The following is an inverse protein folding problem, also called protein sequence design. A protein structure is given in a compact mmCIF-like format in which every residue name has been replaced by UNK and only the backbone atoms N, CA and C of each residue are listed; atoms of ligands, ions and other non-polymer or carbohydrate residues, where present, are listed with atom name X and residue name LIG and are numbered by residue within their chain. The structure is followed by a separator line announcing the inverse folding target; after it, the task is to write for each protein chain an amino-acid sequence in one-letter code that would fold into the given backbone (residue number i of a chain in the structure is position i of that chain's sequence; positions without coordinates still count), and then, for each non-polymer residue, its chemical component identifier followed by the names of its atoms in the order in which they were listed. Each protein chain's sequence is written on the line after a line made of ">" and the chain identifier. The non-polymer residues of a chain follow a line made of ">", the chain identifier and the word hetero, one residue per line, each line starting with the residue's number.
data_IF_353331762689
#
_entry.id   IF_353331762689
#
_cell.length_a   1.000
_cell.length_b   1.000
_cell.length_c   1.000
_cell.angle_alpha   90.00
_cell.angle_beta   90.00
_cell.angle_gamma   90.00
#
_symmetry.space_group_name_H-M   'P 1'
#
loop_
_entity.id
_entity.type
_entity.pdbx_description
1 polymer ?
#
# COMPACT_ATOMS: atom_id res chain seq x y z
N UNK A 1 -20.29 23.69 28.82
CA UNK A 1 -19.82 22.32 28.17
C UNK A 1 -18.95 22.07 27.14
N UNK A 2 -18.23 21.26 27.32
CA UNK A 2 -16.81 20.95 27.19
C UNK A 2 -17.31 20.71 25.63
N UNK A 3 -18.06 19.95 25.03
CA UNK A 3 -18.05 19.50 23.89
C UNK A 3 -18.19 20.67 22.53
N UNK A 4 -19.03 21.77 23.03
CA UNK A 4 -19.37 23.25 22.01
C UNK A 4 -17.85 23.78 22.14
N UNK A 5 -16.87 23.46 23.36
CA UNK A 5 -15.71 24.29 23.04
C UNK A 5 -14.74 24.07 22.13
N UNK A 6 -14.76 22.19 21.94
CA UNK A 6 -13.85 21.57 21.18
C UNK A 6 -14.41 21.44 19.84
N UNK A 7 -15.96 21.69 19.37
CA UNK A 7 -16.36 21.80 18.34
C UNK A 7 -15.70 23.15 17.34
N UNK A 8 -15.87 24.43 18.56
CA UNK A 8 -15.72 25.08 18.19
C UNK A 8 -14.06 25.74 17.17
N UNK A 9 -13.26 24.94 18.18
CA UNK A 9 -11.50 24.89 17.95
C UNK A 9 -11.67 23.78 17.10
N UNK A 10 -11.97 23.06 16.59
CA UNK A 10 -11.94 22.46 15.05
C UNK A 10 -12.73 22.70 14.26
N UNK A 11 -13.48 23.59 14.11
CA UNK A 11 -14.21 24.59 13.03
C UNK A 11 -13.26 25.60 12.78
N UNK A 12 -12.68 26.41 13.61
CA UNK A 12 -11.83 27.67 13.59
C UNK A 12 -10.67 26.78 13.02
N UNK A 13 -10.29 25.66 13.37
CA UNK A 13 -8.68 25.40 12.34
C UNK A 13 -9.56 24.43 10.84
N UNK A 14 -10.40 24.65 10.99
CA UNK A 14 -10.61 24.25 9.21
C UNK A 14 -11.23 25.16 8.18
N UNK A 15 -11.90 26.22 9.04
CA UNK A 15 -12.20 27.40 7.82
C UNK A 15 -11.26 28.90 8.08
N UNK A 16 -11.06 29.00 9.38
CA UNK A 16 -10.05 30.27 9.06
C UNK A 16 -8.63 30.32 9.98
N UNK A 17 -8.33 28.79 10.13
CA UNK A 17 -6.54 28.74 10.48
C UNK A 17 -6.34 27.83 9.91
N UNK A 18 -6.61 27.49 8.59
CA UNK A 18 -6.67 26.71 7.79
C UNK A 18 -4.82 26.15 7.49
N UNK A 19 -4.57 24.83 7.07
CA UNK A 19 -3.18 25.20 6.64
C UNK A 19 -2.29 25.47 5.55
N UNK A 20 -3.50 25.78 4.11
CA UNK A 20 -3.20 25.93 3.41
C UNK A 20 -3.51 27.48 2.81
N UNK A 21 -5.13 27.64 3.48
CA UNK A 21 -5.24 29.09 3.58
C UNK A 21 -6.22 30.18 4.50
N UNK A 22 -4.69 30.26 5.35
CA UNK A 22 -5.67 30.82 7.10
C UNK A 22 -5.76 32.19 6.18
N UNK A 23 -7.17 32.29 7.15
CA UNK A 23 -7.68 33.95 6.89
C UNK A 23 -7.43 34.86 8.22
N UNK A 24 -6.71 34.71 8.53
CA UNK A 24 -6.41 35.39 10.36
C UNK A 24 -6.85 36.12 10.57
N UNK A 25 -7.24 37.41 9.52
CA UNK A 25 -8.03 39.22 9.95
C UNK A 25 -9.52 38.39 10.16
N UNK A 26 -9.87 36.91 9.73
CA UNK A 26 -10.97 36.81 10.27
C UNK A 26 -11.51 36.38 11.03
N UNK A 27 -10.07 36.10 11.89
CA UNK A 27 -10.33 35.01 13.24
C UNK A 27 -10.76 35.59 14.32
N UNK A 28 -11.73 34.78 15.24
CA UNK A 28 -12.28 35.43 16.78
C UNK A 28 -11.81 35.71 17.51
N UNK A 29 -10.70 34.97 17.45
CA UNK A 29 -9.15 35.16 18.27
C UNK A 29 -7.72 35.61 18.03
N UNK A 30 -7.90 36.67 17.02
CA UNK A 30 -6.57 36.93 16.94
C UNK A 30 -5.86 38.07 17.31
N UNK A 31 -6.69 38.60 18.18
CA UNK A 31 -5.96 39.57 19.38
C UNK A 31 -5.32 38.73 20.21
N UNK A 32 -5.93 37.41 20.11
CA UNK A 32 -4.70 36.57 21.06
C UNK A 32 -3.72 35.46 21.09
N UNK A 33 -3.64 35.64 19.31
CA UNK A 33 -2.96 35.10 18.68
C UNK A 33 -1.20 35.57 18.15
N UNK A 34 -0.64 34.90 19.09
CA UNK A 34 0.76 35.62 19.17
C UNK A 34 1.54 35.40 17.51
N UNK A 35 0.71 34.16 16.85
CA UNK A 35 1.80 34.71 15.29
C UNK A 35 1.19 35.68 14.36
N UNK A 36 -0.19 36.21 15.37
CA UNK A 36 -0.78 37.27 14.05
C UNK A 36 -0.22 38.33 14.64
N UNK A 37 -0.13 38.76 15.76
CA UNK A 37 0.12 39.79 16.70
C UNK A 37 1.95 40.14 16.16
N UNK A 38 2.70 39.11 15.87
CA UNK A 38 3.86 39.23 15.81
C UNK A 38 4.43 39.08 13.85
N UNK A 39 3.18 38.95 13.33
CA UNK A 39 3.01 38.81 11.89
C UNK A 39 4.09 37.70 11.35
N UNK A 40 3.88 36.35 12.35
CA UNK A 40 4.74 35.52 11.40
C UNK A 40 3.55 34.24 11.64
N UNK A 41 3.01 34.42 11.11
CA UNK A 41 1.54 33.23 10.78
C UNK A 41 2.07 32.60 9.89
N UNK A 42 2.42 33.08 9.10
CA UNK A 42 3.41 31.82 7.73
C UNK A 42 4.04 30.74 7.97
N UNK A 43 4.70 30.76 9.13
CA UNK A 43 6.06 30.02 9.96
C UNK A 43 5.56 28.82 10.85
N UNK A 44 3.89 28.99 11.10
CA UNK A 44 3.55 28.20 11.56
C UNK A 44 2.09 27.32 11.17
N UNK A 45 2.20 25.82 11.90
CA UNK A 45 2.87 25.42 12.51
C UNK A 45 4.29 24.69 11.65
N UNK A 46 5.01 25.01 12.43
CA UNK A 46 6.70 24.13 12.46
C UNK A 46 6.57 22.76 12.24
N UNK A 47 6.63 22.11 10.89
CA UNK A 47 6.07 20.27 11.11
C UNK A 47 8.19 19.42 10.61
N UNK A 48 8.04 19.20 11.36
CA UNK A 48 9.29 18.24 11.13
C UNK A 48 9.36 17.93 9.66
N UNK A 49 10.21 17.25 8.52
CA UNK A 49 10.11 16.82 7.47
C UNK A 49 9.97 15.12 8.05
N UNK A 50 8.84 14.82 7.35
CA UNK A 50 8.43 13.52 6.74
C UNK A 50 9.26 12.76 6.17
N UNK A 51 9.40 11.47 7.00
CA UNK A 51 10.42 10.67 6.72
C UNK A 51 10.11 9.92 5.68
N UNK A 52 11.21 9.70 4.63
CA UNK A 52 10.48 9.02 3.03
C UNK A 52 10.05 7.63 3.29
N UNK A 53 8.57 7.24 2.59
CA UNK A 53 8.03 5.58 3.32
C UNK A 53 9.18 4.81 2.34
N UNK A 54 9.42 3.80 3.13
CA UNK A 54 10.29 2.76 2.44
C UNK A 54 9.08 2.11 1.55
N UNK A 55 10.66 1.79 0.20
CA UNK A 55 10.09 0.93 -0.53
C UNK A 55 9.93 -0.23 -0.32
N UNK A 56 9.03 -1.07 -1.21
CA UNK A 56 8.54 -2.47 -1.04
C UNK A 56 8.71 -2.81 -2.69
N UNK A 57 9.43 -4.45 -2.98
CA UNK A 57 8.26 -5.23 -4.10
C UNK A 57 7.61 -6.25 -4.10
N UNK A 58 6.48 -5.91 -4.52
CA UNK A 58 5.34 -7.06 -4.13
C UNK A 58 5.42 -7.94 -5.52
N UNK A 59 5.43 -9.13 -5.39
CA UNK A 59 4.44 -9.86 -6.77
C UNK A 59 3.23 -10.63 -6.23
N UNK A 60 1.96 -10.15 -6.90
CA UNK A 60 0.70 -10.40 -6.84
C UNK A 60 0.52 -12.02 -7.81
N UNK A 61 -0.21 -13.00 -7.18
CA UNK A 61 -0.76 -13.70 -8.06
C UNK A 61 -1.80 -13.89 -8.24
N UNK A 62 -2.56 -13.57 -9.83
CA UNK A 62 -3.70 -13.49 -9.85
C UNK A 62 -4.13 -15.04 -10.55
N UNK A 63 -4.92 -16.01 -9.36
CA UNK A 63 -4.97 -16.64 -9.94
C UNK A 63 -6.59 -17.40 -10.68
N UNK A 64 -7.21 -18.22 -11.46
CA UNK A 64 -8.43 -18.14 -11.73
C UNK A 64 -8.40 -19.70 -12.07
N UNK A 65 -9.88 -20.23 -11.69
CA UNK A 65 -10.07 -21.93 -12.24
C UNK A 65 -10.97 -21.75 -13.04
N UNK A 66 -11.10 -22.77 -13.69
CA UNK A 66 -11.96 -23.07 -14.80
C UNK A 66 -13.58 -22.88 -14.94
N UNK A 67 -14.27 -22.76 -13.25
CA UNK A 67 -15.29 -21.72 -13.17
C UNK A 67 -15.29 -19.90 -13.29
N UNK A 68 -14.18 -19.82 -13.74
CA UNK A 68 -13.47 -18.02 -13.59
C UNK A 68 -13.66 -17.55 -12.51
N UNK A 69 -13.79 -18.01 -11.15
CA UNK A 69 -13.85 -17.95 -9.59
C UNK A 69 -12.17 -17.15 -9.95
N UNK A 70 -11.97 -16.18 -9.10
CA UNK A 70 -10.44 -16.19 -8.31
C UNK A 70 -10.10 -16.77 -6.83
N UNK A 71 -8.52 -16.88 -6.95
CA UNK A 71 -8.24 -17.17 -5.41
C UNK A 71 -7.76 -16.26 -4.73
N UNK A 72 -8.42 -16.14 -3.48
CA UNK A 72 -8.29 -14.58 -2.77
C UNK A 72 -7.91 -15.30 -1.34
N UNK A 73 -6.66 -14.38 -0.83
CA UNK A 73 -6.34 -15.02 0.48
C UNK A 73 -6.68 -14.01 1.62
N UNK A 74 -6.93 -13.87 2.66
CA UNK A 74 -7.03 -13.19 3.34
C UNK A 74 -5.88 -13.07 4.46
N UNK A 75 -5.51 -11.43 5.09
CA UNK A 75 -4.33 -11.18 5.69
C UNK A 75 -4.77 -11.37 7.35
N UNK A 76 -4.37 -12.72 7.95
CA UNK A 76 -4.82 -12.47 9.12
C UNK A 76 -3.56 -12.27 10.01
N UNK A 77 -2.30 -12.31 9.61
CA UNK A 77 -1.11 -12.01 10.12
C UNK A 77 -0.21 -10.22 10.29
N UNK A 78 -1.19 -9.97 9.20
CA UNK A 78 -0.03 -8.53 8.73
C UNK A 78 -0.90 -7.79 9.74
N UNK A 79 0.15 -6.79 10.14
CA UNK A 79 -0.26 -5.40 10.55
C UNK A 79 -0.68 -4.60 9.60
N UNK A 80 -0.32 -4.53 8.31
CA UNK A 80 -0.63 -3.08 7.02
C UNK A 80 -1.78 -4.40 6.38
N UNK A 81 -2.97 -3.46 6.58
CA UNK A 81 -3.96 -4.30 6.09
C UNK A 81 -4.53 -5.61 6.62
N UNK A 82 -4.14 -5.94 7.54
CA UNK A 82 -4.64 -7.21 8.45
C UNK A 82 -6.81 -6.92 8.75
N UNK A 83 -7.06 -8.21 7.96
CA UNK A 83 -8.34 -8.77 8.01
C UNK A 83 -9.14 -8.77 6.26
N UNK A 84 -8.18 -7.65 5.91
CA UNK A 84 -8.52 -7.50 4.11
C UNK A 84 -8.13 -9.10 3.37
N UNK A 85 -9.05 -8.86 2.59
CA UNK A 85 -8.98 -10.33 1.28
C UNK A 85 -7.76 -9.40 0.17
N UNK A 86 -6.82 -10.28 -0.36
CA UNK A 86 -6.04 -9.45 -1.34
C UNK A 86 -5.87 -11.19 -2.51
N UNK A 87 -5.55 -10.94 -3.73
CA UNK A 87 -4.96 -11.50 -4.30
C UNK A 87 -3.75 -12.52 -3.46
N UNK A 88 -3.08 -13.11 -3.76
CA UNK A 88 -2.11 -13.73 -2.70
C UNK A 88 -0.79 -13.13 -3.56
N UNK A 89 0.01 -12.47 -2.47
CA UNK A 89 1.42 -11.75 -2.28
C UNK A 89 2.46 -12.08 -1.64
N UNK A 90 3.58 -11.63 -2.18
CA UNK A 90 4.54 -11.90 -2.20
C UNK A 90 5.62 -10.54 -2.05
N UNK A 91 6.01 -10.40 -0.76
CA UNK A 91 7.18 -9.70 -0.64
C UNK A 91 8.83 -9.81 -1.43
N UNK A 92 8.93 -9.48 -2.30
CA UNK A 92 9.86 -9.94 -3.43
C UNK A 92 11.55 -9.28 -2.82
N UNK A 93 12.64 -9.59 -1.93
CA UNK A 93 13.53 -8.90 -1.44
C UNK A 93 14.04 -8.12 -3.06
N UNK A 94 14.06 -6.94 -3.25
CA UNK A 94 15.57 -6.81 -3.92
C UNK A 94 16.97 -6.78 -4.20
N UNK A 95 16.83 -7.77 -5.00
CA UNK A 95 17.96 -8.15 -5.49
C UNK A 95 18.71 -6.95 -6.24
N UNK A 96 18.53 -5.99 -5.91
CA UNK A 96 18.91 -4.92 -6.62
C UNK A 96 20.88 -5.02 -6.63
N UNK A 97 21.02 -4.99 -5.42
CA UNK A 97 22.99 -5.10 -5.27
C UNK A 97 23.66 -6.17 -6.15
N UNK A 98 23.10 -7.08 -7.12
CA UNK A 98 23.91 -7.97 -7.92
C UNK A 98 23.72 -8.05 -9.55
N UNK A 99 23.04 -7.49 -9.64
CA UNK A 99 22.01 -7.74 -11.01
C UNK A 99 23.58 -7.11 -12.13
N UNK A 100 23.52 -5.98 -11.25
CA UNK A 100 24.76 -4.83 -12.30
C UNK A 100 25.76 -5.50 -12.76
N UNK A 101 25.86 -6.93 -12.97
CA UNK A 101 27.16 -7.81 -13.23
C UNK A 101 26.94 -8.77 -14.76
N UNK A 102 25.73 -9.06 -14.76
CA UNK A 102 25.07 -9.91 -15.87
C UNK A 102 24.03 -9.26 -16.71
N UNK A 103 24.78 -8.30 -17.91
CA UNK A 103 24.43 -7.82 -18.96
C UNK A 103 23.71 -9.09 -19.98
N UNK A 104 22.66 -9.54 -19.81
CA UNK A 104 21.56 -10.21 -21.04
C UNK A 104 20.15 -10.49 -19.98
N UNK A 105 19.20 -9.82 -20.52
CA UNK A 105 18.03 -10.24 -20.29
C UNK A 105 17.28 -10.59 -18.88
N UNK A 106 17.34 -10.07 -17.81
CA UNK A 106 17.36 -10.26 -16.33
C UNK A 106 16.33 -10.39 -15.93
N UNK A 107 14.51 -10.29 -17.26
CA UNK A 107 13.56 -10.16 -16.58
C UNK A 107 12.58 -11.47 -16.81
N UNK A 108 13.45 -12.80 -17.56
CA UNK A 108 12.90 -13.75 -17.98
C UNK A 108 13.39 -14.79 -16.35
N UNK A 109 14.57 -14.91 -15.68
CA UNK A 109 15.06 -15.59 -15.53
C UNK A 109 14.64 -15.33 -13.53
N UNK A 110 14.43 -14.05 -13.55
CA UNK A 110 13.14 -13.33 -12.19
C UNK A 110 12.09 -13.74 -12.01
N UNK A 111 11.60 -13.88 -12.98
CA UNK A 111 9.99 -14.03 -12.94
C UNK A 111 10.09 -15.82 -12.67
N UNK A 112 10.74 -17.10 -13.30
CA UNK A 112 10.89 -18.38 -12.86
C UNK A 112 11.25 -18.34 -11.62
N UNK A 113 11.91 -17.59 -10.95
CA UNK A 113 12.15 -17.77 -9.36
C UNK A 113 11.01 -17.20 -8.52
N UNK A 114 10.11 -16.30 -9.24
CA UNK A 114 9.13 -15.86 -7.73
C UNK A 114 7.62 -16.51 -8.58
N UNK A 115 7.30 -17.40 -9.31
CA UNK A 115 6.60 -18.00 -9.25
C UNK A 115 6.80 -19.59 -9.15
N UNK A 116 8.11 -19.87 -9.07
CA UNK A 116 8.28 -20.93 -7.97
C UNK A 116 8.25 -21.07 -6.48
N UNK A 117 8.53 -20.38 -5.71
CA UNK A 117 8.90 -19.25 -4.71
C UNK A 117 6.58 -19.68 -4.63
N UNK A 118 6.14 -19.04 -5.28
CA UNK A 118 4.46 -19.34 -5.00
C UNK A 118 4.19 -20.76 -4.83
N UNK A 119 4.72 -21.26 -5.74
CA UNK A 119 4.61 -22.94 -6.21
C UNK A 119 5.10 -23.80 -4.15
N UNK A 120 6.30 -22.96 -4.02
CA UNK A 120 7.41 -23.51 -2.98
C UNK A 120 6.20 -23.55 -1.62
N UNK A 121 5.94 -22.19 -1.66
CA UNK A 121 4.88 -21.44 -0.06
C UNK A 121 2.95 -21.74 0.01
N UNK A 122 2.88 -22.07 -1.21
CA UNK A 122 1.56 -22.46 -1.32
C UNK A 122 1.20 -24.25 -1.64
N UNK A 123 2.16 -24.66 -1.87
CA UNK A 123 2.66 -26.32 -2.18
C UNK A 123 1.31 -26.83 -3.44
N UNK A 124 1.80 -25.94 -4.49
CA UNK A 124 0.48 -25.75 -5.37
C UNK A 124 1.16 -25.70 -6.76
N UNK A 125 0.70 -26.24 -8.04
CA UNK A 125 1.97 -25.91 -9.39
C UNK A 125 0.62 -25.61 -10.41
N UNK A 126 0.24 -24.08 -10.63
CA UNK A 126 -0.77 -23.09 -11.45
C UNK A 126 0.25 -23.12 -12.51
N UNK A 127 -1.02 -23.45 -14.11
CA UNK A 127 -0.41 -23.02 -15.14
C UNK A 127 -0.51 -22.06 -15.51
N UNK A 128 0.85 -20.91 -15.49
CA UNK A 128 1.44 -20.01 -15.63
C UNK A 128 0.80 -19.36 -17.02
N UNK A 129 0.43 -17.76 -16.90
CA UNK A 129 0.68 -17.32 -18.33
C UNK A 129 1.79 -16.65 -18.42
N UNK A 130 2.06 -16.01 -19.67
CA UNK A 130 3.20 -15.80 -20.05
C UNK A 130 2.57 -14.14 -20.28
N UNK A 131 1.25 -13.70 -20.43
CA UNK A 131 0.53 -12.48 -20.11
C UNK A 131 1.44 -11.66 -19.23
N UNK A 132 1.93 -10.38 -20.03
CA UNK A 132 2.78 -9.18 -19.09
C UNK A 132 1.95 -7.90 -18.54
N UNK A 133 1.53 -7.89 -17.86
CA UNK A 133 1.42 -6.55 -16.88
C UNK A 133 1.82 -5.64 -16.58
N UNK A 134 1.39 -4.48 -16.87
CA UNK A 134 1.82 -3.33 -16.34
C UNK A 134 2.02 -3.38 -14.78
N UNK A 135 3.20 -2.52 -14.21
CA UNK A 135 3.34 -2.52 -12.52
C UNK A 135 2.65 -1.95 -11.95
N UNK A 136 1.56 -2.13 -10.87
CA UNK A 136 1.01 -1.19 -10.10
C UNK A 136 1.58 -0.76 -9.34
N UNK A 137 1.51 0.80 -8.66
CA UNK A 137 1.99 1.28 -7.45
C UNK A 137 1.30 2.16 -6.78
N UNK A 138 1.24 1.26 -5.11
CA UNK A 138 0.28 2.13 -4.31
C UNK A 138 1.19 2.60 -2.97
N UNK A 139 1.18 4.27 -2.38
CA UNK A 139 1.65 4.70 -2.01
C UNK A 139 0.95 4.89 -0.18
N UNK A 140 1.26 4.40 0.82
CA UNK A 140 0.74 4.00 2.15
C UNK A 140 1.83 5.29 3.13
N UNK A 141 1.34 5.92 3.85
CA UNK A 141 2.09 6.58 4.82
C UNK A 141 3.26 6.65 5.12
N UNK A 142 3.89 5.51 5.12
CA UNK A 142 5.01 4.83 6.12
C UNK A 142 5.79 3.78 4.91
N UNK A 143 4.72 3.10 3.32
CA UNK A 143 5.57 2.17 2.71
C UNK A 143 4.98 2.16 1.21
N UNK A 144 5.90 2.50 0.06
CA UNK A 144 5.32 2.23 -1.10
C UNK A 144 5.71 1.40 -1.67
N UNK A 145 4.23 0.61 -2.20
CA UNK A 145 4.23 -0.94 -2.81
C UNK A 145 4.19 -0.36 -4.64
N UNK A 146 5.69 -1.34 -4.97
CA UNK A 146 5.73 -1.51 -6.41
C UNK A 146 5.58 -3.20 -6.83
N UNK A 147 4.32 -3.07 -7.44
CA UNK A 147 3.62 -4.08 -7.48
C UNK A 147 3.72 -4.83 -8.77
N UNK A 148 4.32 -6.22 -9.06
CA UNK A 148 4.28 -6.79 -10.04
C UNK A 148 2.92 -7.97 -10.22
N UNK A 149 2.44 -8.31 -11.37
CA UNK A 149 1.33 -9.34 -11.29
C UNK A 149 2.22 -10.62 -12.41
N UNK A 150 1.60 -11.94 -11.92
CA UNK A 150 1.63 -13.18 -12.56
C UNK A 150 0.28 -14.07 -12.35
N UNK A 151 -0.22 -14.20 -13.78
CA UNK A 151 -1.11 -14.69 -13.85
C UNK A 151 -1.37 -16.19 -13.88
N UNK A 152 -2.18 -17.40 -13.25
CA UNK A 152 -2.35 -18.40 -13.82
C UNK A 152 -3.15 -19.13 -13.38
N UNK A 153 -3.70 -20.38 -14.09
CA UNK A 153 -4.90 -21.29 -14.35
C UNK A 153 -4.51 -22.46 -12.71
N UNK A 154 -5.53 -22.51 -12.09
CA UNK A 154 -5.66 -23.61 -10.95
C UNK A 154 -6.83 -23.88 -10.65
N UNK A 155 -6.63 -25.96 -11.02
CA UNK A 155 -8.81 -26.02 -10.88
C UNK A 155 -8.52 -27.20 -9.40
N UNK A 156 -7.66 -27.28 -9.13
CA UNK A 156 -8.09 -27.77 -7.47
C UNK A 156 -6.76 -26.98 -6.85
N UNK A 157 -7.43 -26.38 -5.49
CA UNK A 157 -6.35 -25.94 -4.67
C UNK A 157 -6.97 -26.32 -2.84
N UNK A 158 -6.35 -26.78 -3.01
CA UNK A 158 -6.61 -27.02 -1.08
C UNK A 158 -5.51 -26.83 -0.51
N UNK A 159 -5.96 -25.16 0.63
CA UNK A 159 -4.62 -24.85 0.88
C UNK A 159 -4.23 -26.05 2.36
N UNK A 160 -2.85 -25.90 1.97
CA UNK A 160 -1.96 -26.57 3.35
C UNK A 160 -1.36 -25.51 4.11
N UNK A 161 -1.79 -24.03 4.04
CA UNK A 161 -1.03 -22.83 4.54
C UNK A 161 -2.43 -22.73 6.01
N UNK A 162 -0.99 -21.97 6.79
CA UNK A 162 -2.07 -21.40 8.07
C UNK A 162 -3.38 -20.52 7.37
N UNK A 163 -2.95 -20.07 6.02
CA UNK A 163 -3.91 -18.71 5.46
C UNK A 163 -5.54 -19.36 5.59
N UNK A 164 -6.46 -18.29 5.63
CA UNK A 164 -7.58 -18.59 5.02
C UNK A 164 -7.65 -17.85 3.34
N UNK A 165 -8.51 -18.82 2.68
CA UNK A 165 -8.35 -18.52 1.42
C UNK A 165 -9.53 -18.68 1.06
N UNK A 166 -10.10 -18.63 -0.16
CA UNK A 166 -11.35 -18.49 -0.86
C UNK A 166 -11.39 -18.25 -2.46
N UNK A 167 -11.91 -19.44 -2.96
CA UNK A 167 -12.55 -19.19 -4.15
C UNK A 167 -13.65 -17.58 -4.54
N UNK A 168 -13.28 -16.61 -5.16
CA UNK A 168 -14.74 -15.71 -5.39
C UNK A 168 -14.89 -15.34 -6.70
N UNK A 169 -16.38 -15.24 -7.11
CA UNK A 169 -16.97 -15.36 -8.03
C UNK A 169 -16.72 -13.50 -8.90
N UNK A 170 -16.30 -13.12 -9.43
CA UNK A 170 -16.41 -11.87 -10.58
C UNK A 170 -17.22 -10.68 -9.99
#
# INVERSE_FOLDING_TARGET
>A
RPGDFNQALMDLGTDIESAKTPKPDQSPIKFFCAAYLNGTYDKYPIKEPKKKPRPIQIEAFVLHNSKGEFLLEKNNQGRLLGGFWSFPIMETDLVEQQLDLFDNSPQMLERVSKKAAFESHYQTTPKWSEQIFPQVKHTFSHQKWTITLSEGVLDSFTPQTESEMAWVSP
#
